data_IF_129634346258
#
_entry.id   IF_129634346258
#
_cell.length_a   1.000
_cell.length_b   1.000
_cell.length_c   1.000
_cell.angle_alpha   90.00
_cell.angle_beta   90.00
_cell.angle_gamma   90.00
#
_symmetry.space_group_name_H-M   'P 1'
#
loop_
_entity.id
_entity.type
_entity.pdbx_description
1 polymer ?
#
# COMPACT_ATOMS: atom_id res chain seq x y z
N UNK A 1 -13.01 -22.94 -20.93
CA UNK A 1 -12.67 -21.47 -21.15
C UNK A 1 -11.34 -21.29 -21.34
N UNK A 2 -11.71 -19.88 -22.21
CA UNK A 2 -10.00 -19.41 -22.75
C UNK A 2 -9.18 -19.36 -21.84
N UNK A 3 -8.23 -20.59 -22.06
CA UNK A 3 -6.92 -19.92 -21.20
C UNK A 3 -6.14 -18.61 -21.75
N UNK A 4 -6.55 -17.81 -21.03
CA UNK A 4 -6.02 -16.32 -21.20
C UNK A 4 -4.32 -17.04 -21.21
N UNK A 5 -3.23 -16.32 -22.62
CA UNK A 5 -1.74 -16.58 -22.04
C UNK A 5 -1.48 -15.95 -20.84
N UNK A 6 -0.71 -16.88 -19.69
CA UNK A 6 -0.44 -16.41 -18.70
C UNK A 6 1.37 -15.56 -19.08
N UNK A 7 1.71 -15.52 -20.05
CA UNK A 7 2.85 -15.20 -20.77
C UNK A 7 3.15 -13.48 -20.74
N UNK A 8 2.10 -12.87 -20.97
CA UNK A 8 2.25 -11.72 -20.65
C UNK A 8 2.57 -11.24 -19.03
N UNK A 9 3.76 -10.08 -19.44
CA UNK A 9 4.41 -9.87 -18.18
C UNK A 9 3.92 -8.78 -17.30
N UNK A 10 2.60 -8.06 -17.88
CA UNK A 10 2.08 -7.16 -17.39
C UNK A 10 0.59 -7.83 -16.85
N UNK A 11 0.47 -8.99 -16.77
CA UNK A 11 -0.51 -9.90 -15.97
C UNK A 11 0.11 -10.87 -15.00
N UNK A 12 0.95 -11.16 -14.99
CA UNK A 12 1.97 -11.13 -13.71
C UNK A 12 2.23 -9.88 -12.79
N UNK A 13 2.67 -9.30 -13.40
CA UNK A 13 2.54 -7.87 -12.65
C UNK A 13 1.33 -7.59 -11.60
N UNK A 14 0.86 -7.69 -12.05
CA UNK A 14 -0.81 -7.28 -11.93
C UNK A 14 -1.56 -8.16 -11.21
N UNK A 15 -1.07 -9.22 -11.72
CA UNK A 15 -1.82 -10.51 -10.36
C UNK A 15 -0.89 -10.63 -9.05
N UNK A 16 0.04 -10.27 -9.48
CA UNK A 16 1.29 -10.84 -8.08
C UNK A 16 1.33 -9.23 -7.34
N UNK A 17 1.45 -8.24 -7.88
CA UNK A 17 1.64 -6.73 -7.33
C UNK A 17 0.49 -5.80 -6.97
N UNK A 18 -0.50 -5.83 -7.80
CA UNK A 18 -1.48 -4.84 -7.69
C UNK A 18 -2.53 -5.58 -6.30
N UNK A 19 -2.51 -6.66 -6.22
CA UNK A 19 -3.41 -6.42 -4.27
C UNK A 19 -2.72 -5.80 -3.07
N UNK A 20 -1.41 -6.08 -3.37
CA UNK A 20 -0.60 -5.77 -2.04
C UNK A 20 -0.32 -3.97 -2.55
N UNK A 21 -0.44 -3.42 -3.52
CA UNK A 21 -0.56 -2.05 -3.45
C UNK A 21 -1.84 -1.79 -3.06
N UNK A 22 -2.97 -2.26 -3.54
CA UNK A 22 -4.39 -2.16 -2.94
C UNK A 22 -4.66 -1.99 -1.90
N UNK A 23 -3.60 -2.54 -1.01
CA UNK A 23 -3.68 -2.91 0.75
C UNK A 23 -3.26 -2.04 1.15
N UNK A 24 -2.16 -1.37 0.61
CA UNK A 24 -0.82 -0.57 0.93
C UNK A 24 -1.74 0.72 0.81
N UNK A 25 -2.42 1.24 0.04
CA UNK A 25 -3.11 2.04 -0.07
C UNK A 25 -4.26 2.45 0.41
N UNK A 26 -5.27 1.28 0.83
CA UNK A 26 -6.25 1.26 1.79
C UNK A 26 -5.59 1.50 3.40
N UNK A 27 -4.57 1.15 3.84
CA UNK A 27 -4.04 1.17 4.69
C UNK A 27 -4.25 2.30 5.23
N UNK A 28 -3.46 3.14 4.33
CA UNK A 28 -3.41 4.35 4.58
C UNK A 28 -4.48 5.47 4.60
N UNK A 29 -5.17 5.81 3.60
CA UNK A 29 -6.42 6.08 3.73
C UNK A 29 -7.56 5.74 4.83
N UNK A 30 -7.24 4.93 5.83
CA UNK A 30 -8.29 4.25 7.03
C UNK A 30 -7.52 4.94 8.13
N UNK A 31 -6.25 4.56 8.07
CA UNK A 31 -5.81 5.30 9.31
C UNK A 31 -5.80 6.80 8.98
N UNK A 32 -5.95 7.73 8.26
CA UNK A 32 -6.42 9.04 7.89
C UNK A 32 -8.01 9.19 7.93
N UNK A 33 -8.70 8.27 8.21
CA UNK A 33 -9.85 8.64 8.26
C UNK A 33 -10.07 8.76 10.20
N UNK A 34 -9.23 7.31 10.37
CA UNK A 34 -9.31 7.16 11.87
C UNK A 34 -8.51 8.52 12.65
N UNK A 35 -7.62 8.68 11.95
CA UNK A 35 -6.53 10.16 12.57
C UNK A 35 -7.36 11.68 12.50
N UNK A 36 -7.92 11.81 11.62
CA UNK A 36 -8.68 13.03 11.17
C UNK A 36 -7.67 14.07 10.50
N UNK A 37 -8.79 15.02 9.85
CA UNK A 37 -8.23 15.90 8.80
C UNK A 37 -7.07 16.98 9.45
N UNK A 38 -5.90 16.86 9.26
CA UNK A 38 -5.23 17.74 9.56
C UNK A 38 -3.64 17.74 8.59
N UNK A 39 -3.29 18.73 8.50
CA UNK A 39 -1.93 18.11 7.12
C UNK A 39 -0.75 17.95 7.92
N UNK A 40 -0.69 18.41 9.28
CA UNK A 40 0.50 17.51 10.14
C UNK A 40 0.23 15.80 10.29
N UNK A 41 -0.82 15.56 10.57
CA UNK A 41 -1.50 14.64 10.36
C UNK A 41 -0.88 13.53 9.73
N UNK A 42 -0.53 13.80 7.84
CA UNK A 42 -0.54 12.96 7.23
C UNK A 42 1.10 12.38 6.90
N UNK A 43 1.95 12.87 7.04
CA UNK A 43 3.53 12.33 7.67
C UNK A 43 3.64 11.51 8.55
N UNK A 44 2.11 11.83 9.87
CA UNK A 44 2.29 10.51 10.76
C UNK A 44 1.48 9.28 10.70
N UNK A 45 0.68 9.03 9.67
CA UNK A 45 0.18 8.51 8.84
C UNK A 45 0.89 7.26 8.34
N UNK A 46 1.49 8.14 7.51
CA UNK A 46 2.69 7.17 6.88
C UNK A 46 4.22 6.49 7.81
N UNK A 47 4.30 7.37 8.69
CA UNK A 47 4.54 6.73 9.73
C UNK A 47 4.74 5.94 10.39
N UNK A 48 3.26 5.70 10.28
CA UNK A 48 2.59 4.07 10.95
C UNK A 48 2.23 3.35 10.29
N UNK A 49 2.13 3.73 9.13
CA UNK A 49 1.58 2.61 7.61
C UNK A 49 2.34 1.76 7.34
N UNK A 50 3.43 2.36 6.67
CA UNK A 50 4.91 2.00 6.78
C UNK A 50 5.36 0.77 7.37
N UNK A 51 5.84 0.91 8.70
CA UNK A 51 6.48 0.07 9.41
C UNK A 51 5.44 -1.39 9.98
N UNK A 52 4.19 -0.64 9.37
CA UNK A 52 2.73 -1.95 9.68
C UNK A 52 3.34 -2.79 8.58
N UNK A 53 3.26 -2.35 7.20
CA UNK A 53 3.20 -3.20 5.86
C UNK A 53 4.21 -3.71 6.11
N UNK A 54 6.08 -3.29 6.71
CA UNK A 54 6.84 -4.24 6.27
C UNK A 54 6.69 -5.17 7.48
N UNK A 55 6.12 -4.94 8.80
CA UNK A 55 5.67 -6.18 9.61
C UNK A 55 4.95 -7.11 9.35
N UNK A 56 4.07 -6.93 8.92
CA UNK A 56 3.12 -7.59 8.05
C UNK A 56 3.91 -8.83 6.88
N UNK A 57 5.12 -8.27 5.97
CA UNK A 57 5.60 -9.11 5.35
C UNK A 57 6.52 -9.83 6.24
N UNK A 58 7.01 -9.15 7.31
CA UNK A 58 8.40 -9.72 8.10
C UNK A 58 7.25 -11.00 8.68
N UNK A 59 6.10 -10.67 9.26
CA UNK A 59 5.22 -12.13 9.72
C UNK A 59 4.97 -13.51 8.61
N UNK A 60 5.16 -13.06 6.79
CA UNK A 60 4.60 -14.40 6.24
C UNK A 60 5.46 -15.01 6.35
N UNK A 61 7.09 -13.96 6.29
CA UNK A 61 8.62 -14.85 6.62
C UNK A 61 8.50 -15.77 7.51
N UNK A 62 7.98 -15.92 8.80
CA UNK A 62 7.73 -16.90 10.13
C UNK A 62 7.06 -17.47 10.01
N UNK A 63 6.41 -17.56 8.71
CA UNK A 63 5.28 -18.43 8.32
C UNK A 63 3.99 -18.88 9.17
N UNK A 64 3.79 -17.73 9.74
CA UNK A 64 2.58 -17.70 11.08
C UNK A 64 1.53 -16.94 10.12
N UNK A 65 1.32 -16.39 8.59
CA UNK A 65 0.51 -15.96 7.84
C UNK A 65 0.95 -16.69 6.73
N UNK A 66 -0.46 -17.66 6.07
CA UNK A 66 0.30 -18.19 4.44
C UNK A 66 0.54 -16.58 3.75
N UNK A 67 1.99 -16.48 2.56
CA UNK A 67 2.48 -15.63 1.97
C UNK A 67 3.89 -16.02 1.69
N UNK A 68 4.18 -15.48 0.30
CA UNK A 68 5.38 -15.60 0.42
C UNK A 68 6.17 -14.07 0.40
N UNK A 69 7.33 -13.95 0.77
CA UNK A 69 8.21 -13.07 1.58
C UNK A 69 8.78 -12.64 0.06
N UNK A 70 8.48 -11.36 -0.52
CA UNK A 70 8.90 -10.60 -2.08
C UNK A 70 9.58 -9.07 -1.32
N UNK A 71 10.37 -9.11 -1.52
CA UNK A 71 11.36 -7.73 -1.33
C UNK A 71 10.39 -6.76 -2.10
N UNK A 72 9.70 -7.51 -3.59
CA UNK A 72 9.04 -6.47 -4.57
C UNK A 72 7.99 -6.14 -4.12
N UNK A 73 7.42 -6.77 -3.11
CA UNK A 73 5.39 -6.67 -2.81
C UNK A 73 6.53 -5.41 -1.31
N UNK A 74 7.29 -5.48 -0.46
CA UNK A 74 7.54 -3.86 0.05
C UNK A 74 7.43 -3.09 -0.63
N UNK A 75 8.76 -2.73 -1.72
CA UNK A 75 8.53 -1.67 -2.55
C UNK A 75 7.47 -1.26 -3.32
N UNK A 76 6.80 -2.47 -3.68
CA UNK A 76 5.24 -2.04 -4.40
C UNK A 76 3.93 -1.50 -3.10
N UNK A 77 3.71 -1.56 -2.04
CA UNK A 77 3.28 -0.87 -0.64
C UNK A 77 3.98 0.05 -0.59
N UNK A 78 5.38 0.09 -0.24
CA UNK A 78 6.29 1.64 -0.19
C UNK A 78 5.56 3.11 -1.25
N UNK A 79 5.38 2.08 -2.44
CA UNK A 79 5.10 2.78 -3.59
C UNK A 79 3.86 3.69 -3.60
N UNK A 80 2.95 2.68 -3.01
CA UNK A 80 1.11 2.97 -3.02
C UNK A 80 1.38 3.62 -1.93
N UNK A 81 1.47 3.29 -0.59
CA UNK A 81 1.17 4.48 0.35
C UNK A 81 1.54 5.83 -0.21
N UNK A 82 3.51 5.80 -0.61
CA UNK A 82 3.47 7.10 -0.76
C UNK A 82 2.79 7.41 -1.97
N UNK A 83 2.27 7.29 -2.80
CA UNK A 83 1.46 8.15 -3.63
C UNK A 83 -0.43 8.47 -2.62
N UNK A 84 -0.94 7.32 -1.80
CA UNK A 84 -1.80 7.70 -1.24
C UNK A 84 -1.58 8.95 -0.46
N UNK A 85 -0.47 9.17 0.10
CA UNK A 85 -0.13 9.91 1.17
C UNK A 85 0.01 11.89 0.01
N UNK A 86 0.45 11.14 -1.45
CA UNK A 86 0.50 12.55 -1.74
C UNK A 86 -0.94 12.83 -2.42
N UNK A 87 -1.56 11.75 -2.63
CA UNK A 87 -3.14 12.23 -2.89
C UNK A 87 -3.86 12.80 -1.55
N UNK A 88 -3.77 12.60 -0.25
CA UNK A 88 -4.61 12.99 0.71
C UNK A 88 -3.57 14.21 0.78
N UNK A 89 -2.46 14.84 0.72
CA UNK A 89 -1.71 16.04 0.92
C UNK A 89 -2.58 16.73 -0.33
N UNK A 90 -2.18 16.67 -1.18
CA UNK A 90 -2.75 17.62 -2.83
C UNK A 90 -4.10 17.93 -1.87
N UNK A 91 -5.06 17.42 -2.09
CA UNK A 91 -6.57 17.12 -1.55
C UNK A 91 -6.51 18.26 -0.10
N UNK A 92 -5.97 17.92 0.55
CA UNK A 92 -5.74 18.98 1.80
C UNK A 92 -5.66 20.13 1.78
N UNK A 93 -4.48 20.10 0.96
CA UNK A 93 -3.81 21.77 0.21
C UNK A 93 -5.07 22.77 -0.48
N UNK A 94 -6.32 21.42 -1.32
CA UNK A 94 -6.79 22.30 -1.98
C UNK A 94 -7.91 22.95 -1.36
N UNK A 95 -8.15 22.43 0.35
CA UNK A 95 -9.51 23.08 0.87
C UNK A 95 -8.84 23.99 1.75
N UNK A 96 -7.33 24.46 2.45
CA UNK A 96 -7.21 25.38 2.76
C UNK A 96 -7.20 26.92 2.26
N UNK A 97 -7.76 26.48 0.41
CA UNK A 97 -7.74 27.89 -0.36
C UNK A 97 -9.30 28.62 -0.74
#
# INVERSE_FOLDING_TARGET
MPVLPTDSVFLQLVRNYLPDMMWGYSLVFALFCIIGNNAASVWKVFGMAFPFSVAMEMIQKMSFILGTFDVFDIFAEFLAETIAVCIIYKLYSREEF
#
